data_IF_765727220795
#
_entry.id   IF_765727220795
#
_cell.length_a   1.000
_cell.length_b   1.000
_cell.length_c   1.000
_cell.angle_alpha   90.00
_cell.angle_beta   90.00
_cell.angle_gamma   90.00
#
_symmetry.space_group_name_H-M   'P 1'
#
loop_
_entity.id
_entity.type
_entity.pdbx_description
1 polymer ?
#
# COMPACT_ATOMS: atom_id res chain seq x y z
N UNK A 1 -31.91 16.93 50.46
CA UNK A 1 -29.95 16.73 50.33
C UNK A 1 -29.27 15.94 49.45
N UNK A 2 -29.45 14.47 50.11
CA UNK A 2 -29.22 13.75 49.39
C UNK A 2 -29.82 13.22 47.65
N UNK A 3 -30.81 13.97 47.15
CA UNK A 3 -31.28 13.88 45.61
C UNK A 3 -29.89 14.81 45.10
N UNK A 4 -30.16 15.54 45.33
CA UNK A 4 -29.02 16.57 45.28
C UNK A 4 -27.24 16.28 44.73
N UNK A 5 -26.43 15.26 45.47
CA UNK A 5 -25.85 14.10 45.41
C UNK A 5 -26.03 13.44 44.76
N UNK A 6 -26.98 12.87 44.41
CA UNK A 6 -27.07 11.40 43.69
C UNK A 6 -27.08 12.09 42.01
N UNK A 7 -27.58 13.13 41.57
CA UNK A 7 -27.47 13.50 40.36
C UNK A 7 -26.27 14.30 40.02
N UNK A 8 -25.41 15.00 41.14
CA UNK A 8 -24.55 15.38 41.00
C UNK A 8 -23.17 14.72 40.70
N UNK A 9 -23.34 13.35 41.32
CA UNK A 9 -22.37 12.29 41.35
C UNK A 9 -22.28 11.38 39.74
N UNK A 10 -24.27 11.33 39.72
CA UNK A 10 -24.06 10.79 37.77
C UNK A 10 -23.77 11.88 36.62
N UNK A 11 -23.74 13.28 37.12
CA UNK A 11 -23.20 14.00 36.25
C UNK A 11 -22.11 14.07 35.37
N UNK A 12 -20.62 13.57 36.76
CA UNK A 12 -19.59 13.51 37.13
C UNK A 12 -19.18 12.10 36.58
N UNK A 13 -19.80 11.30 36.30
CA UNK A 13 -19.76 10.06 35.79
C UNK A 13 -19.79 9.96 34.76
N UNK A 14 -20.80 10.56 34.12
CA UNK A 14 -21.07 11.04 32.69
C UNK A 14 -19.90 11.90 31.73
N UNK A 15 -19.50 12.39 32.40
CA UNK A 15 -18.02 13.59 31.90
C UNK A 15 -16.63 12.82 31.89
N UNK A 16 -16.87 11.96 32.36
CA UNK A 16 -15.71 10.72 32.64
C UNK A 16 -15.34 9.65 32.02
N UNK A 17 -16.65 9.45 31.02
CA UNK A 17 -16.82 8.07 30.18
C UNK A 17 -15.65 8.73 29.06
N UNK A 18 -14.60 8.96 29.20
CA UNK A 18 -13.66 9.18 28.90
C UNK A 18 -13.18 8.95 27.17
N UNK A 19 -13.62 9.88 26.07
CA UNK A 19 -13.26 9.96 24.94
C UNK A 19 -12.07 9.19 24.41
N UNK A 20 -12.36 7.82 23.90
CA UNK A 20 -11.39 6.37 23.49
C UNK A 20 -11.14 7.48 22.04
N UNK A 21 -9.77 8.40 22.33
CA UNK A 21 -9.42 8.67 21.01
C UNK A 21 -8.89 6.98 20.28
N UNK A 22 -9.64 6.40 19.55
CA UNK A 22 -8.84 5.44 18.99
C UNK A 22 -7.20 5.62 17.88
N UNK A 23 -6.97 4.98 18.38
CA UNK A 23 -5.39 5.48 17.29
C UNK A 23 -5.80 5.56 16.20
N UNK A 24 -4.93 6.37 15.81
CA UNK A 24 -5.23 6.41 14.13
C UNK A 24 -4.53 5.89 13.11
N UNK A 25 -4.76 4.62 12.46
CA UNK A 25 -4.51 3.63 11.92
C UNK A 25 -3.71 4.21 10.85
N UNK A 26 -2.43 3.72 10.45
CA UNK A 26 -1.26 4.46 9.42
C UNK A 26 -1.94 3.74 8.16
N UNK A 27 -2.04 4.73 7.22
CA UNK A 27 -2.94 4.22 5.72
C UNK A 27 -1.46 3.89 4.66
N UNK A 28 -1.75 2.80 4.26
CA UNK A 28 -0.95 1.72 3.54
C UNK A 28 -1.35 1.25 2.13
N UNK A 29 -0.65 1.34 1.16
CA UNK A 29 -1.38 1.37 -0.56
C UNK A 29 -0.12 -0.05 -0.48
N UNK A 30 -0.81 -1.36 -0.91
CA UNK A 30 0.53 -2.27 -1.67
C UNK A 30 0.20 -2.52 -2.88
N UNK A 31 0.95 -2.58 -3.44
CA UNK A 31 0.80 -3.21 -4.90
C UNK A 31 -0.18 -4.13 -5.74
N UNK A 32 0.45 -5.34 -5.08
CA UNK A 32 -0.88 -6.32 -5.29
C UNK A 32 -1.76 -7.16 -4.01
N UNK A 33 -2.75 -7.69 -4.36
CA UNK A 33 -3.20 -8.37 -3.21
C UNK A 33 -2.75 -9.36 -1.98
N UNK A 34 -1.38 -10.09 -2.53
CA UNK A 34 -0.48 -10.61 -1.55
C UNK A 34 0.20 -10.12 -0.88
N UNK A 35 0.56 -8.98 -1.09
CA UNK A 35 0.98 -7.91 0.09
C UNK A 35 0.32 -7.90 1.04
N UNK A 36 -1.15 -7.26 1.07
CA UNK A 36 -2.04 -7.15 1.75
C UNK A 36 -2.11 -7.94 2.56
N UNK A 37 -2.10 -9.22 2.60
CA UNK A 37 -1.93 -10.46 3.40
C UNK A 37 -0.99 -10.06 4.49
N UNK A 38 0.19 -10.51 4.11
CA UNK A 38 1.39 -9.74 5.23
C UNK A 38 1.42 -8.72 5.62
N UNK A 39 1.22 -7.69 4.88
CA UNK A 39 0.94 -6.30 5.78
C UNK A 39 -0.38 -5.98 6.37
N UNK A 40 -1.28 -6.85 6.70
CA UNK A 40 -2.21 -6.98 7.85
C UNK A 40 -2.06 -8.20 8.83
N UNK A 41 -1.30 -9.20 8.63
CA UNK A 41 -0.91 -10.13 9.66
C UNK A 41 0.41 -9.07 10.11
N UNK A 42 1.23 -8.57 9.49
CA UNK A 42 2.03 -8.10 10.92
C UNK A 42 1.71 -6.59 11.53
N UNK A 43 0.85 -5.59 10.51
CA UNK A 43 0.85 -4.08 10.95
C UNK A 43 -0.83 -4.46 12.04
N UNK A 44 -1.58 -5.15 11.68
CA UNK A 44 -2.89 -6.03 12.85
C UNK A 44 -3.76 -4.74 12.48
N UNK A 45 -4.33 -4.09 14.01
CA UNK A 45 -5.33 -3.03 14.12
C UNK A 45 -4.58 -1.68 14.13
N UNK A 46 -3.46 -1.21 13.95
CA UNK A 46 -2.48 -0.62 13.56
C UNK A 46 -2.23 -0.18 12.17
N UNK A 47 -2.90 -0.60 11.08
CA UNK A 47 -3.07 -0.18 9.79
C UNK A 47 -4.31 -0.36 9.16
N UNK A 48 -4.04 0.13 8.09
CA UNK A 48 -5.31 0.20 6.82
C UNK A 48 -5.02 0.31 5.77
N UNK A 49 -5.08 -0.67 5.17
CA UNK A 49 -4.23 -1.21 4.07
C UNK A 49 -4.99 -1.54 2.76
N UNK A 50 -4.99 -0.56 1.66
CA UNK A 50 -5.37 -0.71 0.09
C UNK A 50 -4.66 -1.53 -0.99
N UNK A 51 -5.21 -1.89 -1.98
CA UNK A 51 -4.35 -2.54 -2.84
C UNK A 51 -4.64 -1.46 -4.11
N UNK A 52 -3.33 -1.72 -4.80
CA UNK A 52 -3.63 -0.55 -5.98
C UNK A 52 -3.64 -1.31 -6.83
N UNK A 53 -3.94 -2.85 -7.45
CA UNK A 53 -4.20 -3.34 -8.07
C UNK A 53 -5.15 -4.44 -8.12
N UNK A 54 -6.58 -4.08 -7.99
CA UNK A 54 -7.53 -4.53 -7.61
C UNK A 54 -7.80 -6.16 -8.20
N UNK A 55 -8.13 -7.19 -6.94
CA UNK A 55 -8.53 -8.45 -8.04
C UNK A 55 -9.22 -8.37 -9.13
N UNK A 56 -8.49 -9.18 -10.00
CA UNK A 56 -9.28 -9.26 -11.68
C UNK A 56 -8.44 -8.68 -12.48
N UNK A 57 -7.82 -7.07 -12.26
CA UNK A 57 -6.97 -6.55 -12.80
C UNK A 57 -5.40 -7.18 -13.19
N UNK A 58 -4.81 -7.16 -14.66
CA UNK A 58 -3.93 -7.40 -14.64
C UNK A 58 -2.66 -5.89 -14.43
N UNK A 59 -1.75 -6.73 -13.61
CA UNK A 59 -0.47 -5.84 -13.16
C UNK A 59 0.30 -5.71 -14.34
N UNK A 60 0.61 -6.06 -15.65
CA UNK A 60 1.27 -5.94 -16.51
C UNK A 60 0.60 -4.68 -17.48
N UNK A 61 -0.57 -3.92 -17.34
CA UNK A 61 -1.41 -3.75 -18.37
C UNK A 61 -1.93 -2.35 -17.53
N UNK A 62 -1.89 -2.39 -16.09
CA UNK A 62 -2.87 -1.51 -15.42
C UNK A 62 -2.86 -0.30 -15.16
N UNK A 63 -3.51 0.69 -14.50
CA UNK A 63 -3.44 1.90 -15.11
C UNK A 63 -4.37 2.32 -13.45
N UNK A 64 -3.68 3.35 -12.85
CA UNK A 64 -4.60 3.23 -11.39
C UNK A 64 -5.41 3.76 -11.89
N UNK A 65 -6.56 4.21 -11.04
CA UNK A 65 -7.88 4.78 -11.61
C UNK A 65 -7.74 6.61 -10.35
N UNK A 66 -8.12 7.73 -10.78
CA UNK A 66 -8.28 8.75 -10.45
C UNK A 66 -8.60 8.82 -8.50
N UNK A 67 -9.76 7.70 -8.61
CA UNK A 67 -9.77 7.75 -6.55
C UNK A 67 -8.47 7.03 -6.33
N UNK A 68 -7.79 6.18 -6.54
CA UNK A 68 -6.83 5.63 -6.13
C UNK A 68 -5.25 6.11 -6.01
N UNK A 69 -5.11 7.15 -6.71
CA UNK A 69 -4.48 8.51 -6.76
C UNK A 69 -4.38 9.56 -5.43
N UNK A 70 -6.02 9.70 -5.39
CA UNK A 70 -6.54 10.32 -4.56
C UNK A 70 -6.12 9.91 -3.61
N UNK A 71 -6.19 8.44 -3.35
CA UNK A 71 -5.48 7.78 -1.96
C UNK A 71 -4.17 7.81 -1.74
N UNK A 72 -3.45 7.91 -2.88
CA UNK A 72 -1.95 7.86 -1.79
C UNK A 72 -1.39 9.52 -1.77
N UNK A 73 -2.15 10.42 -1.89
CA UNK A 73 -2.23 11.61 -0.93
C UNK A 73 -2.03 11.40 0.74
N UNK A 74 -2.81 10.57 1.35
CA UNK A 74 -2.67 10.33 2.38
C UNK A 74 -2.48 8.60 2.86
N UNK A 75 -1.39 8.13 1.99
CA UNK A 75 -0.75 7.18 2.60
C UNK A 75 0.82 7.73 3.01
N UNK A 76 0.87 6.63 4.08
CA UNK A 76 2.06 6.99 3.96
C UNK A 76 3.39 6.00 3.87
N UNK A 77 3.00 4.80 3.18
CA UNK A 77 3.76 3.71 2.31
C UNK A 77 3.05 3.18 1.67
N UNK A 78 3.87 2.88 0.71
CA UNK A 78 3.91 2.24 -0.72
C UNK A 78 4.45 1.01 -0.78
N UNK A 79 4.35 -0.10 -0.77
CA UNK A 79 5.07 -1.57 -0.73
C UNK A 79 4.81 -1.85 -2.51
N UNK A 80 6.11 -1.81 -3.16
CA UNK A 80 6.08 -1.84 -4.39
C UNK A 80 6.60 -3.61 -4.17
N UNK A 81 5.92 -4.44 -5.82
CA UNK A 81 7.08 -5.60 -5.91
C UNK A 81 7.51 -5.96 -7.55
N UNK A 82 7.82 -4.81 -8.03
CA UNK A 82 8.74 -4.73 -9.14
C UNK A 82 8.11 -5.15 -10.62
N UNK A 83 6.70 -5.45 -10.40
CA UNK A 83 5.44 -5.57 -11.71
C UNK A 83 6.01 -4.69 -12.43
N UNK A 84 5.46 -4.95 -13.93
CA UNK A 84 5.71 -3.79 -15.27
C UNK A 84 5.01 -2.58 -14.46
N UNK A 85 4.22 -2.23 -14.28
CA UNK A 85 3.04 -0.91 -14.12
C UNK A 85 3.98 -0.03 -13.57
N UNK A 86 4.52 -0.33 -12.37
CA UNK A 86 5.56 0.25 -11.15
C UNK A 86 6.34 1.03 -11.69
N UNK A 87 7.44 0.58 -12.56
CA UNK A 87 8.28 1.50 -13.64
C UNK A 87 7.29 2.86 -14.05
N UNK A 88 6.24 2.50 -14.60
CA UNK A 88 5.86 3.81 -15.13
C UNK A 88 4.84 5.04 -13.66
N UNK A 89 4.54 4.22 -12.77
CA UNK A 89 3.50 5.04 -12.07
C UNK A 89 4.03 4.81 -10.85
N UNK A 90 5.16 4.30 -10.01
CA UNK A 90 6.15 5.38 -8.76
C UNK A 90 6.89 6.48 -9.18
N UNK A 91 6.75 6.84 -10.10
CA UNK A 91 6.93 8.21 -10.31
C UNK A 91 6.42 9.33 -9.62
N UNK A 92 5.45 8.42 -10.75
CA UNK A 92 3.97 9.67 -10.59
C UNK A 92 3.52 9.94 -8.61
N UNK A 93 3.49 8.89 -8.42
CA UNK A 93 3.09 8.27 -6.99
C UNK A 93 3.88 9.19 -6.11
N UNK A 94 5.13 9.68 -6.42
CA UNK A 94 6.27 10.52 -5.84
C UNK A 94 5.79 12.06 -5.73
N UNK A 95 5.20 11.93 -7.20
CA UNK A 95 5.18 13.35 -7.46
C UNK A 95 4.21 14.34 -6.69
N UNK A 96 3.09 13.31 -6.55
CA UNK A 96 1.93 13.68 -5.95
C UNK A 96 1.81 13.23 -4.40
N UNK A 97 2.82 12.50 -3.55
CA UNK A 97 2.74 12.85 -2.42
C UNK A 97 4.56 12.46 -1.87
N UNK A 98 5.39 13.71 -1.85
CA UNK A 98 6.74 13.30 -1.65
C UNK A 98 7.01 13.03 -0.33
N UNK A 99 6.30 12.75 0.22
CA UNK A 99 6.10 12.04 2.01
C UNK A 99 6.03 10.89 1.98
N UNK A 100 5.34 9.71 1.02
CA UNK A 100 5.11 8.91 0.42
C UNK A 100 6.55 7.80 0.16
N UNK A 101 6.74 6.54 1.53
CA UNK A 101 7.78 6.26 1.77
C UNK A 101 7.74 4.79 0.55
N UNK A 102 8.52 4.91 -0.11
CA UNK A 102 8.33 3.74 -1.33
C UNK A 102 9.06 2.51 -0.95
N UNK A 103 8.24 1.04 -0.55
CA UNK A 103 9.22 0.08 -0.03
C UNK A 103 9.25 -1.26 -1.12
N UNK A 104 10.77 -0.96 -1.86
CA UNK A 104 10.83 -2.42 -2.38
C UNK A 104 10.43 -4.30 -1.75
N UNK A 105 9.56 -4.25 -2.17
CA UNK A 105 9.68 -5.83 -1.30
C UNK A 105 10.70 -6.75 -1.76
N UNK A 106 10.82 -6.78 -2.89
CA UNK A 106 11.48 -7.89 -3.51
C UNK A 106 13.13 -7.60 -3.51
N UNK A 107 13.49 -6.46 -2.98
CA UNK A 107 14.72 -6.01 -2.63
C UNK A 107 15.87 -7.39 -1.94
N UNK A 108 16.64 -7.34 -2.76
CA UNK A 108 17.51 -8.85 -1.60
C UNK A 108 16.93 -10.09 -2.64
N UNK A 109 16.15 -10.25 -3.37
CA UNK A 109 15.85 -11.43 -3.63
C UNK A 109 16.48 -11.50 -5.30
N UNK A 110 17.04 -12.88 -5.41
CA UNK A 110 17.55 -13.37 -6.70
C UNK A 110 16.21 -13.38 -7.74
N UNK A 111 15.93 -12.40 -8.31
CA UNK A 111 15.18 -13.16 -10.01
C UNK A 111 15.61 -14.11 -10.85
N UNK A 112 14.63 -14.51 -11.16
CA UNK A 112 14.75 -15.21 -12.63
C UNK A 112 14.53 -14.51 -13.93
N UNK A 113 15.28 -15.13 -15.22
CA UNK A 113 14.61 -14.48 -16.51
C UNK A 113 13.41 -15.34 -16.67
N UNK A 114 12.28 -14.14 -17.15
CA UNK A 114 11.00 -15.14 -17.45
C UNK A 114 11.48 -16.43 -18.40
N UNK A 115 11.16 -17.65 -18.37
CA UNK A 115 11.51 -18.45 -19.45
C UNK A 115 10.85 -18.21 -20.30
N UNK A 116 10.85 -17.60 -21.79
CA UNK A 116 9.53 -17.48 -23.46
C UNK A 116 10.55 -17.36 -24.03
N UNK A 117 10.37 -18.72 -25.67
CA UNK A 117 10.90 -18.47 -26.75
C UNK A 117 10.66 -16.91 -27.25
N UNK A 118 11.69 -15.78 -27.03
CA UNK A 118 11.41 -14.59 -27.72
C UNK A 118 12.60 -14.67 -29.18
N UNK A 119 11.58 -14.91 -29.94
CA UNK A 119 12.27 -14.75 -31.48
C UNK A 119 12.42 -13.04 -31.56
N UNK A 120 13.46 -12.87 -31.27
CA UNK A 120 14.45 -11.38 -31.60
C UNK A 120 13.88 -11.15 -33.31
N UNK A 121 13.05 -9.87 -33.21
CA UNK A 121 13.54 -8.67 -34.19
C UNK A 121 13.73 -8.09 -33.61
N UNK A 122 15.03 -7.09 -34.10
CA UNK A 122 15.29 -6.19 -34.41
C UNK A 122 15.72 -5.52 -33.27
N UNK A 123 17.08 -5.15 -32.76
CA UNK A 123 17.95 -4.15 -32.87
C UNK A 123 19.60 -4.28 -32.16
N UNK A 124 20.07 -4.49 -32.34
CA UNK A 124 21.39 -4.39 -31.55
C UNK A 124 21.48 -2.91 -31.03
N UNK A 125 21.98 -3.21 -29.46
CA UNK A 125 22.04 -1.69 -28.82
C UNK A 125 22.37 -2.66 -27.13
N UNK A 126 23.93 -2.00 -26.72
CA UNK A 126 24.80 -3.12 -25.17
C UNK A 126 23.53 -2.85 -24.52
N UNK A 127 23.88 -3.84 -23.74
CA UNK A 127 22.80 -4.18 -22.18
C UNK A 127 21.41 -5.14 -22.10
N UNK A 128 21.74 -6.55 -22.30
CA UNK A 128 20.43 -7.26 -22.44
C UNK A 128 20.14 -7.70 -20.90
N UNK A 129 19.50 -6.26 -20.34
CA UNK A 129 19.17 -6.91 -19.55
C UNK A 129 17.26 -7.29 -19.96
N UNK A 130 17.48 -8.57 -19.64
CA UNK A 130 16.21 -9.44 -20.47
C UNK A 130 14.86 -9.13 -19.05
N UNK A 131 13.71 -9.40 -19.20
CA UNK A 131 12.99 -8.74 -18.24
C UNK A 131 12.64 -10.29 -17.13
N UNK A 132 12.87 -9.61 -15.75
CA UNK A 132 12.92 -10.46 -14.84
C UNK A 132 11.63 -10.70 -14.22
N UNK A 133 11.44 -11.54 -13.98
CA UNK A 133 10.22 -12.77 -13.31
C UNK A 133 9.87 -11.97 -12.33
N UNK A 134 8.43 -11.08 -11.96
CA UNK A 134 8.46 -10.79 -10.78
C UNK A 134 7.18 -11.72 -10.00
N UNK A 135 7.32 -12.63 -10.10
CA UNK A 135 6.43 -13.76 -9.37
C UNK A 135 7.27 -14.19 -8.38
N UNK A 136 7.19 -13.62 -7.18
CA UNK A 136 8.04 -13.98 -5.75
C UNK A 136 7.06 -14.60 -5.06
#
# INVERSE_FOLDING_TARGET
MITGFLCFFCFVFFLCSGTVLGAERLNIVVSILPQKYFVEKIGGDKVQVSVMVEPGANPATYEPRPRQMGMLTSARIYFAIGVPFERVWLPRFENINPSLVIVPTQEGIKLFPISGNQKENGHAGAGGHGILDPHV
#
